data_IF_754239281395
#
_entry.id   IF_754239281395
#
_cell.length_a   1.000
_cell.length_b   1.000
_cell.length_c   1.000
_cell.angle_alpha   90.00
_cell.angle_beta   90.00
_cell.angle_gamma   90.00
#
_symmetry.space_group_name_H-M   'P 1'
#
loop_
_entity.id
_entity.type
_entity.pdbx_description
1 polymer ?
#
# COMPACT_ATOMS: atom_id res chain seq x y z
N UNK A 1 5.67 24.90 8.93
CA UNK A 1 4.89 24.42 10.73
C UNK A 1 4.29 23.00 9.87
N UNK A 2 5.03 22.20 10.44
CA UNK A 2 4.33 20.72 10.50
C UNK A 2 2.97 20.25 11.26
N UNK A 3 1.69 20.13 10.00
CA UNK A 3 0.68 20.19 11.61
C UNK A 3 0.38 19.06 11.64
N UNK A 4 0.08 18.52 12.79
CA UNK A 4 -0.65 17.14 13.20
C UNK A 4 -1.71 16.84 13.18
N UNK A 5 -2.72 17.93 12.40
CA UNK A 5 -4.29 17.74 12.30
C UNK A 5 -4.43 16.60 11.15
N UNK A 6 -5.13 15.68 11.51
CA UNK A 6 -5.34 14.69 10.39
C UNK A 6 -6.07 15.17 9.43
N UNK A 7 -7.18 16.20 9.40
CA UNK A 7 -7.96 16.81 8.25
C UNK A 7 -7.09 17.46 7.56
N UNK A 8 -6.15 18.24 7.87
CA UNK A 8 -4.76 18.81 7.24
C UNK A 8 -4.00 18.10 6.35
N UNK A 9 -3.36 17.21 6.88
CA UNK A 9 -2.44 16.14 6.57
C UNK A 9 -3.54 15.02 5.39
N UNK A 10 -4.95 14.85 5.82
CA UNK A 10 -5.91 14.55 4.21
C UNK A 10 -5.70 15.28 3.37
N UNK A 11 -5.84 16.52 3.50
CA UNK A 11 -5.65 17.81 2.23
C UNK A 11 -4.49 17.57 1.40
N UNK A 12 -3.64 17.36 2.35
CA UNK A 12 -2.35 17.27 1.77
C UNK A 12 -1.70 16.30 1.00
N UNK A 13 -2.51 15.48 1.46
CA UNK A 13 -2.18 14.22 0.64
C UNK A 13 -3.06 14.01 -0.73
N UNK A 14 -4.51 14.47 -0.35
CA UNK A 14 -5.25 14.41 -1.86
C UNK A 14 -4.16 15.47 -3.00
N UNK A 15 -4.00 16.44 -2.35
CA UNK A 15 -2.82 17.75 -2.97
C UNK A 15 -1.78 16.73 -3.64
N UNK A 16 -0.95 15.98 -2.83
CA UNK A 16 0.11 14.87 -3.43
C UNK A 16 -0.23 13.97 -4.55
N UNK A 17 -1.33 13.04 -3.82
CA UNK A 17 -2.11 12.14 -5.05
C UNK A 17 -2.45 12.90 -6.53
N UNK A 18 -3.21 13.67 -6.42
CA UNK A 18 -3.74 14.11 -7.55
C UNK A 18 -2.60 15.06 -8.59
N UNK A 19 -1.39 15.19 -8.04
CA UNK A 19 0.49 15.65 -9.29
C UNK A 19 1.33 14.34 -8.81
N UNK A 20 0.92 13.14 -8.10
CA UNK A 20 1.53 12.21 -8.24
C UNK A 20 2.81 11.64 -9.21
N UNK A 21 1.91 11.54 -10.56
CA UNK A 21 2.09 11.33 -12.11
C UNK A 21 3.07 12.52 -12.03
N UNK A 22 3.03 13.61 -12.35
CA UNK A 22 3.93 14.84 -12.29
C UNK A 22 5.58 14.64 -11.55
N UNK A 23 5.80 13.93 -10.44
CA UNK A 23 6.62 14.37 -9.53
C UNK A 23 8.06 12.74 -9.79
N UNK A 24 6.78 11.56 -9.93
CA UNK A 24 7.26 10.09 -9.94
C UNK A 24 7.33 9.32 -11.62
N UNK A 25 8.58 8.39 -11.94
CA UNK A 25 7.85 7.67 -12.91
C UNK A 25 6.83 7.23 -12.86
N UNK A 26 5.83 6.26 -13.62
CA UNK A 26 4.39 5.86 -13.34
C UNK A 26 4.83 4.29 -12.30
N UNK A 27 5.63 3.40 -12.53
CA UNK A 27 6.06 2.25 -11.60
C UNK A 27 6.21 3.15 -10.22
N UNK A 28 7.29 3.85 -9.88
CA UNK A 28 7.47 4.75 -8.62
C UNK A 28 5.78 5.33 -8.35
N UNK A 29 5.32 6.41 -8.79
CA UNK A 29 3.80 6.42 -8.57
C UNK A 29 2.81 5.69 -7.97
N UNK A 30 2.73 4.47 -8.82
CA UNK A 30 1.88 3.33 -8.50
C UNK A 30 2.13 2.48 -6.93
N UNK A 31 3.24 2.63 -6.53
CA UNK A 31 3.98 1.91 -5.43
C UNK A 31 3.62 3.37 -4.47
N UNK A 32 3.84 4.74 -4.10
CA UNK A 32 3.27 5.41 -3.73
C UNK A 32 1.95 5.44 -3.16
N UNK A 33 1.18 5.31 -4.15
CA UNK A 33 -0.23 5.48 -3.91
C UNK A 33 -0.67 4.23 -3.06
N UNK A 34 -0.25 3.27 -3.34
CA UNK A 34 -0.22 2.23 -2.17
C UNK A 34 -0.11 2.43 -1.12
N UNK A 35 0.90 3.17 -0.91
CA UNK A 35 1.07 3.82 0.78
C UNK A 35 0.46 4.96 1.14
N UNK A 36 0.24 5.73 0.30
CA UNK A 36 -0.96 6.87 0.25
C UNK A 36 -2.27 6.42 0.73
N UNK A 37 -2.85 5.39 0.23
CA UNK A 37 -3.80 4.68 0.33
C UNK A 37 -4.14 3.94 2.06
N UNK A 38 -2.87 3.49 2.41
CA UNK A 38 -2.24 3.02 4.11
C UNK A 38 -2.41 4.17 5.15
N UNK A 39 -2.05 5.52 4.42
CA UNK A 39 -2.16 6.52 5.32
C UNK A 39 -3.29 7.14 5.60
N UNK A 40 -3.74 7.22 4.25
CA UNK A 40 -5.42 7.60 4.28
C UNK A 40 -6.29 6.83 4.75
N UNK A 41 -6.07 5.80 4.88
CA UNK A 41 -7.07 4.93 5.93
C UNK A 41 -6.97 4.89 7.38
N UNK A 42 -5.56 5.39 8.01
CA UNK A 42 -5.13 5.51 9.17
C UNK A 42 -5.61 6.79 9.42
N UNK A 43 -5.85 8.05 8.30
CA UNK A 43 -5.73 9.39 8.95
C UNK A 43 -7.72 9.71 9.35
N UNK A 44 -8.44 8.89 8.28
CA UNK A 44 -9.53 8.69 8.34
C UNK A 44 -9.73 7.93 9.40
N UNK A 45 -9.53 6.78 9.94
CA UNK A 45 -9.82 6.36 10.79
C UNK A 45 -9.21 7.48 12.12
N UNK A 46 -8.74 8.38 12.40
CA UNK A 46 -7.85 9.46 13.14
C UNK A 46 -9.13 10.18 13.26
N UNK A 47 -9.79 10.84 12.17
CA UNK A 47 -10.74 11.97 12.09
C UNK A 47 -12.08 11.19 12.82
N UNK A 48 -12.40 10.17 13.26
CA UNK A 48 -13.49 9.26 13.41
C UNK A 48 -14.74 10.13 13.72
N UNK A 49 -15.08 11.12 12.70
CA UNK A 49 -15.76 12.03 12.54
C UNK A 49 -16.55 11.58 11.47
N UNK A 50 -18.04 12.34 11.56
CA UNK A 50 -19.12 12.22 10.32
C UNK A 50 -18.65 13.01 9.15
N UNK A 51 -18.83 11.83 8.00
CA UNK A 51 -18.38 12.09 6.46
C UNK A 51 -16.72 11.82 6.12
N UNK A 52 -16.04 11.26 7.21
CA UNK A 52 -14.68 11.03 6.47
C UNK A 52 -14.90 9.37 6.59
N UNK A 53 -14.92 8.35 5.46
CA UNK A 53 -15.03 6.97 5.57
C UNK A 53 -14.26 6.47 4.57
N UNK A 54 -13.89 5.21 4.56
CA UNK A 54 -13.22 4.24 3.69
C UNK A 54 -13.99 4.76 2.16
N UNK A 55 -15.09 5.29 2.01
CA UNK A 55 -15.26 5.70 0.55
C UNK A 55 -14.20 7.11 0.18
N UNK A 56 -14.01 7.77 1.11
CA UNK A 56 -13.46 8.93 0.76
C UNK A 56 -12.22 8.89 0.53
N UNK A 57 -11.29 7.74 0.59
CA UNK A 57 -9.79 7.21 0.59
C UNK A 57 -10.29 6.55 -1.09
N UNK A 58 -11.40 5.85 -0.67
CA UNK A 58 -11.23 4.85 -2.61
C UNK A 58 -11.32 6.09 -3.63
N UNK A 59 -12.57 7.02 -3.19
CA UNK A 59 -12.46 7.73 -4.14
C UNK A 59 -11.27 8.60 -4.56
N UNK A 60 -10.46 9.14 -3.66
CA UNK A 60 -9.38 10.07 -3.86
C UNK A 60 -8.40 9.15 -4.85
N UNK A 61 -8.43 7.75 -4.56
CA UNK A 61 -7.69 6.46 -5.07
C UNK A 61 -7.59 6.39 -6.71
N UNK A 62 -9.09 5.90 -6.50
CA UNK A 62 -9.70 5.92 -8.12
C UNK A 62 -9.50 7.47 -8.99
N UNK A 63 -9.40 8.27 -8.70
CA UNK A 63 -8.83 9.50 -9.70
C UNK A 63 -7.54 9.16 -9.72
N UNK A 64 -6.42 9.00 -8.88
CA UNK A 64 -5.52 8.63 -9.06
C UNK A 64 -5.20 7.77 -10.16
N UNK A 65 -5.45 6.52 -10.10
CA UNK A 65 -4.97 5.25 -10.71
C UNK A 65 -5.69 5.97 -11.91
N UNK A 66 -6.97 6.31 -12.22
CA UNK A 66 -7.59 6.94 -13.83
C UNK A 66 -6.24 7.75 -14.38
N UNK A 67 -5.67 8.66 -13.09
CA UNK A 67 -5.25 9.77 -14.04
C UNK A 67 -3.44 9.33 -14.50
N UNK A 68 -3.13 8.13 -13.71
CA UNK A 68 -1.72 7.17 -13.70
C UNK A 68 -1.89 6.64 -15.37
N UNK A 69 -2.89 6.12 -15.43
CA UNK A 69 -3.19 5.42 -16.34
C UNK A 69 -3.36 6.30 -17.58
N UNK A 70 -4.21 7.25 -17.47
CA UNK A 70 -3.84 8.17 -19.04
C UNK A 70 -2.73 8.70 -19.24
N UNK A 71 -1.87 9.11 -18.14
CA UNK A 71 -0.43 9.78 -18.64
C UNK A 71 0.27 8.75 -18.97
N UNK A 72 0.40 7.35 -18.61
CA UNK A 72 1.47 6.26 -18.68
C UNK A 72 1.29 5.57 -19.98
N UNK A 73 -0.05 5.59 -20.21
CA UNK A 73 -0.81 5.26 -22.00
C UNK A 73 -1.27 3.90 -21.36
N UNK A 74 -0.99 3.33 -20.48
CA UNK A 74 -1.11 2.03 -20.13
C UNK A 74 -2.28 1.68 -19.09
N UNK A 75 -3.19 1.07 -18.94
CA UNK A 75 -4.13 0.19 -17.53
C UNK A 75 -3.00 0.27 -16.48
N UNK A 76 -3.81 0.73 -15.33
CA UNK A 76 -3.19 0.59 -13.94
C UNK A 76 -4.34 0.32 -13.08
N UNK A 77 -5.03 -0.84 -13.10
CA UNK A 77 -5.73 -1.02 -12.03
C UNK A 77 -5.28 -0.81 -10.72
N UNK A 78 -6.38 -0.82 -9.60
CA UNK A 78 -6.36 -0.34 -8.56
C UNK A 78 -6.64 -1.66 -7.85
N UNK A 79 -5.13 -2.18 -6.99
CA UNK A 79 -5.26 -3.20 -6.32
C UNK A 79 -6.38 -3.79 -5.19
N UNK A 80 -7.07 -2.96 -4.81
CA UNK A 80 -8.10 -3.00 -3.55
C UNK A 80 -9.40 -2.65 -4.59
N UNK A 81 -9.46 -2.60 -5.77
CA UNK A 81 -10.76 -3.40 -6.24
C UNK A 81 -10.87 -4.77 -6.31
N UNK A 82 -9.54 -5.66 -6.48
CA UNK A 82 -10.19 -6.99 -6.08
C UNK A 82 -8.58 -7.47 -5.16
N UNK A 83 -8.72 -7.31 -4.05
CA UNK A 83 -7.49 -7.61 -2.81
C UNK A 83 -6.90 -8.92 -3.14
N UNK A 84 -8.21 -10.48 -3.03
CA UNK A 84 -7.87 -11.50 -3.25
C UNK A 84 -6.81 -11.42 -4.57
N UNK A 85 -7.03 -11.16 -5.95
CA UNK A 85 -6.27 -11.18 -7.25
C UNK A 85 -4.96 -10.43 -7.13
N UNK A 86 -5.02 -9.20 -6.56
CA UNK A 86 -3.99 -8.27 -6.80
C UNK A 86 -2.64 -8.59 -5.35
N UNK A 87 -3.57 -9.38 -4.27
CA UNK A 87 -2.03 -10.38 -3.69
C UNK A 87 -1.18 -10.67 -4.21
N UNK A 88 -1.75 -11.61 -4.82
CA UNK A 88 -0.82 -12.71 -5.92
C UNK A 88 -0.17 -11.83 -6.62
N UNK A 89 -0.72 -10.85 -7.31
CA UNK A 89 -0.07 -10.41 -8.29
C UNK A 89 1.17 -9.51 -8.19
N UNK A 90 0.61 -8.94 -6.62
CA UNK A 90 1.97 -8.30 -6.12
C UNK A 90 3.21 -9.40 -5.77
N UNK A 91 2.82 -10.48 -5.33
CA UNK A 91 3.98 -11.07 -4.95
C UNK A 91 4.67 -12.01 -5.34
N UNK A 92 3.81 -12.12 -7.02
CA UNK A 92 4.46 -12.93 -8.46
C UNK A 92 5.49 -11.04 -8.97
N UNK A 93 5.19 -10.09 -8.34
CA UNK A 93 5.63 -9.04 -9.37
C UNK A 93 7.01 -8.83 -8.26
N UNK A 94 7.25 -9.19 -6.61
CA UNK A 94 7.75 -8.62 -6.04
C UNK A 94 8.88 -9.95 -6.16
N UNK A 95 8.26 -11.14 -6.31
CA UNK A 95 9.46 -12.61 -6.16
C UNK A 95 10.56 -11.89 -8.09
N UNK A 96 9.60 -11.30 -8.98
CA UNK A 96 10.58 -10.77 -9.71
C UNK A 96 11.71 -9.93 -9.81
N UNK A 97 11.64 -9.45 -9.36
CA UNK A 97 12.45 -8.11 -8.10
C UNK A 97 14.43 -8.40 -8.16
N UNK A 98 14.25 -9.42 -7.78
CA UNK A 98 15.36 -10.63 -7.51
C UNK A 98 16.20 -10.58 -8.96
N UNK A 99 15.56 -10.13 -9.81
CA UNK A 99 16.04 -10.68 -11.13
C UNK A 99 16.65 -9.61 -12.27
N UNK A 100 16.06 -8.39 -11.35
CA UNK A 100 16.08 -6.91 -12.04
C UNK A 100 17.60 -6.75 -11.83
N UNK A 101 18.21 -5.38 -12.58
CA UNK A 101 19.58 -4.97 -11.98
C UNK A 101 19.39 -4.11 -10.76
N UNK A 102 20.04 -4.84 -10.15
CA UNK A 102 19.92 -4.32 -8.53
C UNK A 102 20.34 -2.97 -8.53
N UNK A 103 21.30 -2.23 -9.41
CA UNK A 103 21.58 -1.21 -9.26
C UNK A 103 21.31 -0.04 -10.05
N UNK A 104 19.83 -0.47 -10.47
CA UNK A 104 19.14 0.54 -11.01
C UNK A 104 18.59 1.10 -9.64
N UNK A 105 18.32 2.66 -10.48
CA UNK A 105 17.14 3.02 -8.91
C UNK A 105 16.04 3.06 -8.55
N UNK A 106 15.27 2.80 -9.41
CA UNK A 106 14.14 1.87 -9.24
C UNK A 106 14.24 0.79 -7.67
N UNK A 107 15.08 -0.04 -8.14
CA UNK A 107 15.72 -1.32 -7.46
C UNK A 107 15.96 -0.65 -6.08
N UNK A 108 16.70 0.45 -6.07
CA UNK A 108 17.14 1.40 -5.00
C UNK A 108 15.69 1.79 -4.35
N UNK A 109 14.75 2.30 -4.90
CA UNK A 109 13.56 2.87 -4.23
C UNK A 109 12.58 1.54 -3.94
N UNK A 110 12.50 0.38 -4.57
CA UNK A 110 11.99 -0.54 -3.71
C UNK A 110 12.26 -0.99 -2.85
N UNK A 111 13.88 -1.22 -2.26
CA UNK A 111 14.58 -1.62 -1.07
C UNK A 111 13.72 -0.51 -0.13
N UNK A 112 14.25 0.48 -0.48
CA UNK A 112 13.74 1.74 0.58
C UNK A 112 11.93 1.69 0.99
N UNK A 113 11.28 1.07 0.32
CA UNK A 113 9.65 1.41 0.21
C UNK A 113 9.49 0.13 0.94
N UNK A 114 10.69 -1.13 0.62
CA UNK A 114 9.53 -2.51 1.07
C UNK A 114 8.92 -2.65 2.16
N UNK A 115 9.47 -2.51 3.66
CA UNK A 115 8.52 -2.21 4.62
C UNK A 115 7.58 -1.31 5.25
N UNK A 116 8.05 -0.47 4.47
CA UNK A 116 6.92 0.62 4.64
C UNK A 116 5.51 0.54 3.63
N UNK A 117 5.66 0.14 2.70
CA UNK A 117 4.62 -0.05 1.53
C UNK A 117 4.42 -1.61 1.36
N UNK A 118 4.83 -2.53 0.87
CA UNK A 118 4.43 -3.61 0.50
C UNK A 118 3.89 -4.54 1.91
N UNK A 119 4.99 -4.97 3.02
CA UNK A 119 4.33 -5.58 3.84
C UNK A 119 3.13 -5.10 4.24
N UNK A 120 3.03 -3.67 4.62
CA UNK A 120 1.82 -3.11 5.58
C UNK A 120 0.61 -3.40 4.30
N UNK A 121 1.11 -3.01 2.48
CA UNK A 121 -0.12 -3.65 1.91
C UNK A 121 -0.79 -4.84 1.54
N UNK A 122 0.33 -5.80 1.86
CA UNK A 122 -0.01 -7.29 1.53
C UNK A 122 -0.41 -7.94 2.70
N UNK A 123 -0.49 -7.33 3.96
CA UNK A 123 -1.05 -7.90 5.41
C UNK A 123 -2.43 -7.12 5.19
N UNK A 124 -2.87 -5.68 4.94
CA UNK A 124 -4.13 -5.45 4.47
C UNK A 124 -5.13 -6.16 3.72
N UNK A 125 -4.79 -6.37 2.38
CA UNK A 125 -4.91 -7.38 1.33
C UNK A 125 -5.63 -8.69 2.30
N UNK A 126 -4.41 -9.46 2.48
CA UNK A 126 -5.01 -10.56 3.41
C UNK A 126 -6.31 -10.83 4.01
N UNK A 127 -6.51 -9.66 4.83
CA UNK A 127 -7.62 -9.25 5.72
C UNK A 127 -8.88 -8.96 5.11
N UNK A 128 -8.54 -7.93 3.87
CA UNK A 128 -9.53 -7.88 2.78
C UNK A 128 -10.46 -8.77 2.07
N UNK A 129 -9.43 -9.56 2.02
CA UNK A 129 -9.23 -11.09 0.78
C UNK A 129 -10.26 -12.07 1.50
N UNK A 130 -11.76 -11.90 1.10
CA UNK A 130 -12.74 -12.73 2.12
C UNK A 130 -12.99 -14.49 0.87
N UNK A 131 -11.91 -14.40 -0.33
CA UNK A 131 -11.73 -16.08 -0.80
C UNK A 131 -11.52 -17.35 -0.08
N UNK A 132 -12.34 -18.12 0.02
CA UNK A 132 -12.06 -19.85 0.75
C UNK A 132 -10.61 -19.94 0.57
N UNK A 133 -10.11 -20.15 -0.80
CA UNK A 133 -8.70 -20.13 -1.77
C UNK A 133 -7.80 -19.02 -1.25
N UNK A 134 -7.62 -18.00 -0.21
CA UNK A 134 -6.64 -16.90 0.00
C UNK A 134 -5.50 -17.64 0.14
N UNK A 135 -4.27 -16.68 0.46
CA UNK A 135 -3.07 -16.71 1.41
C UNK A 135 -3.60 -16.67 2.67
N UNK A 136 -2.98 -17.31 3.19
CA UNK A 136 -2.83 -16.83 5.12
C UNK A 136 -2.11 -16.05 5.22
N UNK A 137 -1.67 -15.23 6.26
CA UNK A 137 -0.52 -13.82 6.54
C UNK A 137 0.98 -14.60 6.68
N UNK A 138 0.88 -16.06 7.10
CA UNK A 138 1.82 -16.74 7.23
C UNK A 138 2.65 -16.93 6.47
N UNK A 139 1.81 -17.58 5.18
CA UNK A 139 2.45 -17.69 3.80
C UNK A 139 2.48 -16.48 2.96
N UNK A 140 1.60 -15.47 3.29
CA UNK A 140 2.40 -14.40 2.43
C UNK A 140 4.05 -13.91 3.26
N UNK A 141 4.21 -13.51 4.50
CA UNK A 141 4.78 -13.83 5.44
C UNK A 141 6.01 -14.45 4.97
N UNK A 142 6.34 -15.56 4.85
CA UNK A 142 7.54 -16.38 4.56
C UNK A 142 7.61 -16.11 3.31
N UNK A 143 6.59 -15.77 2.19
CA UNK A 143 7.03 -15.47 0.98
C UNK A 143 7.92 -13.85 0.50
N UNK A 144 7.11 -12.91 1.59
CA UNK A 144 7.87 -11.80 1.56
C UNK A 144 9.26 -12.11 2.11
N UNK A 145 9.56 -12.74 2.97
CA UNK A 145 10.83 -13.26 4.10
C UNK A 145 11.97 -13.18 2.57
N UNK A 146 11.58 -14.58 1.97
CA UNK A 146 12.59 -15.11 1.05
C UNK A 146 12.78 -14.07 -0.30
N UNK A 147 11.89 -13.33 -0.69
CA UNK A 147 12.05 -11.43 -1.57
C UNK A 147 12.93 -11.06 -1.16
N UNK A 148 12.76 -10.21 0.47
CA UNK A 148 13.30 -9.80 1.46
C UNK A 148 15.11 -10.07 1.53
N UNK A 149 14.83 -11.29 1.44
CA UNK A 149 16.40 -11.74 1.51
C UNK A 149 17.77 -11.47 0.01
N UNK A 150 16.89 -12.30 -0.91
CA UNK A 150 17.51 -12.16 -2.21
C UNK A 150 17.52 -10.51 -2.68
N UNK A 151 16.50 -9.29 -2.20
CA UNK A 151 17.15 -7.78 -1.98
C UNK A 151 17.95 -7.33 -1.34
N UNK A 152 18.29 -8.17 -0.27
CA UNK A 152 19.24 -7.68 0.99
C UNK A 152 18.26 -6.68 1.85
N UNK A 153 17.22 -6.84 1.97
CA UNK A 153 16.11 -6.34 3.20
C UNK A 153 15.95 -6.37 4.11
N UNK A 154 17.01 -5.97 5.23
CA UNK A 154 16.80 -6.51 6.55
C UNK A 154 15.07 -6.07 7.32
N UNK A 155 15.15 -7.03 8.15
CA UNK A 155 13.24 -7.07 8.74
C UNK A 155 13.76 -7.08 10.25
N UNK A 156 12.77 -7.05 10.79
CA UNK A 156 12.82 -7.12 12.35
C UNK A 156 11.25 -7.79 12.60
N UNK A 157 11.16 -9.06 12.15
CA UNK A 157 9.45 -9.09 12.59
C UNK A 157 8.86 -9.01 13.32
N UNK A 158 9.70 -9.19 14.74
CA UNK A 158 8.39 -8.35 15.79
C UNK A 158 8.17 -7.24 15.91
N UNK A 159 8.82 -6.63 15.49
CA UNK A 159 8.62 -5.03 14.94
C UNK A 159 7.62 -4.41 14.21
N UNK A 160 7.67 -5.32 13.12
CA UNK A 160 6.92 -5.20 11.92
C UNK A 160 5.74 -6.05 12.45
N UNK A 161 5.36 -6.46 13.06
CA UNK A 161 4.01 -7.21 13.45
C UNK A 161 3.34 -6.70 14.38
N UNK A 162 3.87 -6.00 15.54
CA UNK A 162 3.86 -5.01 16.84
C UNK A 162 3.14 -3.75 15.69
N UNK A 163 3.73 -3.26 14.57
CA UNK A 163 3.33 -2.05 13.96
C UNK A 163 1.65 -2.54 13.26
N UNK A 164 2.13 -3.96 11.83
CA UNK A 164 0.89 -4.17 11.81
C UNK A 164 -0.56 -4.47 12.00
N UNK A 165 -0.59 -5.19 13.56
CA UNK A 165 -1.15 -5.53 14.56
C UNK A 165 -2.00 -3.75 14.73
N UNK A 166 -0.74 -3.14 15.23
CA UNK A 166 -1.46 -1.26 15.24
C UNK A 166 -2.23 -0.56 14.45
N UNK A 167 -1.75 -1.21 13.33
CA UNK A 167 -2.92 -0.46 12.47
C UNK A 167 -3.45 -1.15 11.74
N UNK A 168 -3.73 -2.26 12.04
CA UNK A 168 -4.86 -2.87 11.52
C UNK A 168 -5.82 -2.91 12.69
N UNK A 169 -5.52 -2.54 13.78
CA UNK A 169 -6.49 -2.48 14.94
C UNK A 169 -7.03 -1.45 14.35
N UNK A 170 -5.96 -0.26 14.45
CA UNK A 170 -6.65 1.66 14.26
C UNK A 170 -7.57 1.25 12.92
N UNK A 171 -7.09 0.64 12.16
CA UNK A 171 -7.99 1.17 10.59
C UNK A 171 -9.51 0.04 10.74
N UNK A 172 -9.56 -0.82 11.47
CA UNK A 172 -10.41 -2.29 11.50
C UNK A 172 -11.85 -1.70 11.29
N UNK A 173 -12.48 -0.35 12.37
CA UNK A 173 -13.60 0.29 11.93
C UNK A 173 -14.56 0.53 10.72
N UNK A 174 -13.10 1.51 10.20
CA UNK A 174 -13.15 1.89 9.08
C UNK A 174 -13.30 1.23 8.31
N UNK A 175 -12.66 -0.02 7.70
CA UNK A 175 -12.69 -0.93 6.65
C UNK A 175 -13.21 -1.83 7.10
N UNK A 176 -14.09 -2.06 8.00
CA UNK A 176 -15.27 -3.42 8.73
C UNK A 176 -14.54 -4.86 8.79
N UNK A 177 -13.15 -4.90 8.84
CA UNK A 177 -12.25 -6.04 9.26
C UNK A 177 -12.71 -6.70 10.91
N UNK A 178 -12.83 -7.97 10.46
CA UNK A 178 -12.85 -9.09 11.27
C UNK A 178 -11.78 -9.17 12.15
N UNK A 179 -11.09 -8.63 12.95
CA UNK A 179 -10.04 -8.90 13.58
C UNK A 179 -10.42 -9.41 15.54
#
# INVERSE_FOLDING_TARGET
MVTFDPKVRLSHMDSYIRKIHQSLPPEEARIQLLRCRLVGYKLVAELAMEGYTRATVDDLMAVAYENLSKVSGIEISDPYLTPCESQYSLLEELKSYPYRDQSDRFMTFIKAEFKKVFIPTLRLMTELCHSENKYSWEEVESQLEKVMVELGVEVNWPECDSYLENYLKKVSAVLNLKI
#
